data_IF_661839848973
#
_entry.id   IF_661839848973
#
_cell.length_a   1.000
_cell.length_b   1.000
_cell.length_c   1.000
_cell.angle_alpha   90.00
_cell.angle_beta   90.00
_cell.angle_gamma   90.00
#
_symmetry.space_group_name_H-M   'P 1'
#
loop_
_entity.id
_entity.type
_entity.pdbx_description
1 polymer ?
#
# COMPACT_ATOMS: atom_id res chain seq x y z
N UNK A 1 -21.91 -10.13 -20.27
CA UNK A 1 -23.02 -9.13 -19.85
C UNK A 1 -22.96 -7.88 -20.24
N UNK A 2 -21.82 -7.31 -20.95
CA UNK A 2 -21.36 -6.04 -21.57
C UNK A 2 -22.69 -5.96 -22.51
N UNK A 3 -22.46 -6.57 -23.29
CA UNK A 3 -23.51 -6.72 -24.39
C UNK A 3 -24.73 -6.05 -24.01
N UNK A 4 -25.54 -7.29 -23.11
CA UNK A 4 -26.95 -6.64 -22.81
C UNK A 4 -26.98 -5.25 -21.68
N UNK A 5 -25.72 -4.84 -21.64
CA UNK A 5 -25.89 -3.52 -20.72
C UNK A 5 -25.60 -2.59 -21.86
N UNK A 6 -25.86 -2.83 -22.95
CA UNK A 6 -25.09 -1.48 -23.96
C UNK A 6 -26.60 -1.67 -24.88
N UNK A 7 -27.13 -3.00 -24.68
CA UNK A 7 -28.65 -2.85 -25.63
C UNK A 7 -29.69 -1.84 -24.31
N UNK A 8 -29.53 -2.39 -23.39
CA UNK A 8 -30.06 -1.52 -21.84
C UNK A 8 -29.90 0.02 -21.91
N UNK A 9 -28.96 0.50 -22.29
CA UNK A 9 -28.35 1.92 -22.16
C UNK A 9 -28.65 2.40 -23.51
N UNK A 10 -28.80 1.73 -24.75
CA UNK A 10 -29.24 1.89 -25.77
C UNK A 10 -30.74 2.22 -25.57
N UNK A 11 -31.66 1.53 -24.86
CA UNK A 11 -33.28 1.91 -24.91
C UNK A 11 -33.15 2.74 -23.81
N UNK A 12 -32.33 3.04 -22.73
CA UNK A 12 -32.62 4.31 -21.71
C UNK A 12 -32.14 5.57 -22.46
N UNK A 13 -31.40 5.87 -23.63
CA UNK A 13 -31.32 6.90 -24.76
C UNK A 13 -32.94 7.12 -25.28
N UNK A 14 -33.17 6.59 -25.82
CA UNK A 14 -34.49 6.53 -26.37
C UNK A 14 -35.26 7.24 -25.41
N UNK A 15 -35.40 7.16 -24.41
CA UNK A 15 -36.57 7.32 -23.23
C UNK A 15 -36.65 8.70 -22.24
N UNK A 16 -35.35 9.40 -23.21
CA UNK A 16 -34.77 10.81 -22.81
C UNK A 16 -33.78 10.64 -21.48
N UNK A 17 -32.76 9.20 -21.45
CA UNK A 17 -31.99 9.54 -20.20
C UNK A 17 -30.41 9.59 -21.41
N UNK A 18 -30.43 10.39 -21.89
CA UNK A 18 -28.77 10.91 -22.99
C UNK A 18 -27.22 10.54 -22.15
N UNK A 19 -27.49 10.81 -20.48
CA UNK A 19 -26.14 10.63 -20.13
C UNK A 19 -26.74 9.23 -19.58
N UNK A 20 -27.32 8.34 -20.09
CA UNK A 20 -26.98 6.85 -19.59
C UNK A 20 -25.77 5.59 -19.68
N UNK A 21 -25.52 4.89 -19.12
CA UNK A 21 -24.13 4.64 -19.43
C UNK A 21 -24.23 3.13 -18.13
N UNK A 22 -23.21 2.33 -18.77
CA UNK A 22 -22.53 0.96 -18.13
C UNK A 22 -21.48 2.04 -16.87
N UNK A 23 -22.24 1.59 -15.45
CA UNK A 23 -20.76 1.36 -14.61
C UNK A 23 -19.84 1.06 -14.52
N UNK A 24 -18.55 0.34 -15.00
CA UNK A 24 -17.41 -0.73 -14.93
C UNK A 24 -16.13 0.36 -14.83
N UNK A 25 -15.79 0.63 -13.27
CA UNK A 25 -15.00 1.75 -13.42
C UNK A 25 -14.07 0.77 -13.64
N UNK A 26 -12.63 1.86 -14.70
CA UNK A 26 -11.66 1.47 -15.34
C UNK A 26 -10.48 1.37 -14.75
N UNK A 27 -10.51 2.58 -13.12
CA UNK A 27 -9.27 2.93 -12.46
C UNK A 27 -9.34 1.34 -11.43
N UNK A 28 -10.04 0.89 -10.84
CA UNK A 28 -9.50 -0.56 -10.24
C UNK A 28 -9.99 -2.00 -10.95
N UNK A 29 -9.74 -1.78 -12.69
CA UNK A 29 -9.36 -2.28 -13.70
C UNK A 29 -10.53 -3.42 -13.99
N UNK A 30 -11.56 -2.81 -13.62
CA UNK A 30 -13.25 -3.37 -14.36
C UNK A 30 -13.60 -4.30 -13.14
N UNK A 31 -15.16 -4.44 -13.48
CA UNK A 31 -15.46 -4.69 -11.45
C UNK A 31 -16.76 -5.92 -12.81
N UNK A 32 -16.56 -7.03 -11.75
CA UNK A 32 -17.78 -8.44 -12.14
C UNK A 32 -18.70 -8.26 -11.67
N UNK A 33 -19.03 -7.04 -10.92
CA UNK A 33 -20.29 -6.67 -11.00
C UNK A 33 -20.93 -5.33 -11.26
N UNK A 34 -20.90 -4.73 -12.55
CA UNK A 34 -21.68 -3.51 -13.36
C UNK A 34 -23.29 -3.12 -13.16
N UNK A 35 -22.93 -1.87 -12.85
CA UNK A 35 -24.36 -0.98 -13.30
C UNK A 35 -25.12 -0.33 -14.55
N UNK A 36 -26.10 -0.63 -14.90
CA UNK A 36 -26.68 0.13 -16.29
C UNK A 36 -27.06 1.26 -14.86
N UNK A 37 -26.70 2.84 -15.56
CA UNK A 37 -27.07 3.82 -14.63
C UNK A 37 -27.79 5.13 -15.50
N UNK A 38 -28.82 5.13 -15.18
CA UNK A 38 -29.88 6.11 -15.86
C UNK A 38 -29.08 7.88 -15.92
N UNK A 39 -28.35 8.06 -14.98
CA UNK A 39 -27.15 9.18 -14.78
C UNK A 39 -25.65 8.59 -14.77
N UNK A 40 -25.27 7.95 -15.62
CA UNK A 40 -23.63 7.55 -15.99
C UNK A 40 -22.30 8.48 -15.42
N UNK A 41 -23.20 10.04 -16.07
CA UNK A 41 -21.93 11.15 -15.37
C UNK A 41 -22.24 11.51 -14.24
N UNK A 42 -23.15 11.02 -13.60
CA UNK A 42 -23.50 11.44 -11.92
C UNK A 42 -23.79 10.11 -10.77
N UNK A 43 -22.60 9.63 -10.94
CA UNK A 43 -22.98 8.07 -10.27
C UNK A 43 -23.19 8.43 -9.04
N UNK A 44 -22.92 9.43 -7.93
CA UNK A 44 -22.61 10.07 -6.23
C UNK A 44 -24.40 9.96 -6.64
N UNK A 45 -25.27 10.45 -7.25
CA UNK A 45 -26.69 10.82 -7.17
C UNK A 45 -27.21 9.23 -6.49
N UNK A 46 -26.53 8.19 -7.00
CA UNK A 46 -26.79 6.67 -6.33
C UNK A 46 -26.14 6.47 -5.19
N UNK A 47 -26.79 7.21 -4.18
CA UNK A 47 -26.46 6.73 -3.06
C UNK A 47 -25.11 6.88 -2.57
N UNK A 48 -24.06 7.86 -3.35
CA UNK A 48 -22.35 8.49 -3.15
C UNK A 48 -22.27 7.20 -3.76
N UNK A 49 -22.28 6.04 -4.44
CA UNK A 49 -21.52 5.80 -5.93
C UNK A 49 -20.53 6.74 -6.46
N UNK A 50 -19.38 5.80 -6.26
CA UNK A 50 -17.99 7.00 -6.74
C UNK A 50 -17.89 7.00 -7.61
N UNK A 51 -17.30 8.43 -8.58
CA UNK A 51 -17.35 8.39 -10.07
C UNK A 51 -16.30 7.77 -10.85
N UNK A 52 -15.04 8.19 -10.41
CA UNK A 52 -13.65 7.47 -10.78
C UNK A 52 -13.16 7.12 -10.04
N UNK A 53 -13.35 5.88 -8.71
CA UNK A 53 -12.79 4.62 -7.87
C UNK A 53 -11.15 4.32 -8.30
N UNK A 54 -10.45 5.09 -7.69
CA UNK A 54 -9.56 4.23 -7.88
C UNK A 54 -8.51 3.51 -6.88
N UNK A 55 -7.01 2.67 -6.52
CA UNK A 55 -6.40 2.62 -6.01
C UNK A 55 -6.19 3.59 -5.48
N UNK A 56 -5.71 4.15 -4.49
CA UNK A 56 -5.04 5.46 -3.25
C UNK A 56 -3.63 5.22 -3.92
N UNK A 57 -3.36 6.14 -4.20
CA UNK A 57 -1.39 6.59 -4.00
C UNK A 57 -0.80 5.93 -3.40
N UNK A 58 -1.09 6.54 -2.21
CA UNK A 58 -0.34 5.97 -0.58
C UNK A 58 -0.64 4.43 -0.88
N UNK A 59 -1.40 3.68 -1.16
CA UNK A 59 -1.67 2.01 -1.58
C UNK A 59 -0.46 1.78 -2.45
N UNK A 60 -0.55 2.41 -3.45
CA UNK A 60 -0.06 1.74 -4.90
C UNK A 60 1.92 2.02 -4.29
N UNK A 61 2.19 2.86 -3.93
CA UNK A 61 3.56 3.72 -2.98
C UNK A 61 4.04 2.41 -1.98
N UNK A 62 3.05 2.36 -1.36
CA UNK A 62 3.48 1.35 0.21
C UNK A 62 3.60 -0.51 -0.75
N UNK A 63 2.56 -0.25 -1.29
CA UNK A 63 2.79 -1.98 -2.00
C UNK A 63 3.44 -2.14 -3.21
N UNK A 64 3.44 -0.98 -3.99
CA UNK A 64 4.83 -1.03 -4.38
C UNK A 64 5.95 -0.70 -4.15
N UNK A 65 6.73 0.23 -5.15
CA UNK A 65 8.37 0.29 -4.91
C UNK A 65 8.43 0.70 -3.16
N UNK A 66 8.39 0.95 -2.21
CA UNK A 66 8.41 0.58 -1.18
C UNK A 66 9.10 -0.58 -0.60
N UNK A 67 8.64 -1.69 -1.00
CA UNK A 67 8.64 -3.01 -0.36
C UNK A 67 10.05 -3.56 -1.16
N UNK A 68 10.57 -3.14 -2.29
CA UNK A 68 11.47 -3.89 -2.87
C UNK A 68 12.83 -2.82 -2.10
N UNK A 69 12.36 -1.54 -1.89
CA UNK A 69 13.35 -0.54 -1.11
C UNK A 69 13.99 -0.87 -0.23
N UNK A 70 12.39 -1.44 1.21
CA UNK A 70 12.70 -1.83 1.88
C UNK A 70 13.62 -3.06 2.41
N UNK A 71 13.41 -4.11 1.41
CA UNK A 71 14.52 -5.48 0.97
C UNK A 71 15.91 -5.00 0.77
N UNK A 72 16.02 -3.98 -0.05
CA UNK A 72 17.37 -3.52 -0.47
C UNK A 72 17.99 -3.02 1.18
N UNK A 73 17.00 -1.80 1.55
CA UNK A 73 17.94 -1.65 3.38
C UNK A 73 18.10 -2.24 4.25
N UNK A 74 16.97 -3.52 4.32
CA UNK A 74 17.38 -4.79 5.38
C UNK A 74 18.40 -5.72 4.81
N UNK A 75 19.37 -6.06 3.53
CA UNK A 75 20.09 -6.49 2.96
C UNK A 75 21.51 -5.68 3.21
N UNK A 76 21.18 -3.99 2.79
CA UNK A 76 22.35 -3.45 2.87
C UNK A 76 23.24 -3.59 4.71
N UNK A 77 21.67 -3.21 5.41
CA UNK A 77 22.08 -2.84 6.99
C UNK A 77 22.64 -4.46 7.12
N UNK A 78 22.08 -5.52 6.92
CA UNK A 78 22.63 -6.76 7.88
C UNK A 78 23.84 -7.18 6.79
N UNK A 79 24.33 -6.66 5.89
CA UNK A 79 25.54 -7.05 5.69
C UNK A 79 26.55 -6.10 6.09
N UNK A 80 26.22 -4.75 6.46
CA UNK A 80 26.86 -4.06 7.07
C UNK A 80 27.03 -4.15 8.37
N UNK A 81 26.26 -4.59 8.94
CA UNK A 81 26.59 -5.29 10.54
C UNK A 81 27.14 -6.27 10.59
N UNK A 82 27.21 -7.24 9.60
CA UNK A 82 28.24 -8.31 9.46
C UNK A 82 29.70 -7.84 9.31
N UNK A 83 29.91 -6.98 8.46
CA UNK A 83 31.34 -6.62 7.99
C UNK A 83 31.84 -5.68 8.77
N UNK A 84 30.81 -4.89 9.76
CA UNK A 84 31.18 -4.23 10.87
C UNK A 84 31.67 -4.66 12.17
N UNK A 85 30.83 -5.57 11.95
CA UNK A 85 31.73 -6.59 13.03
C UNK A 85 32.65 -7.61 13.13
N UNK A 86 32.78 -8.22 11.47
CA UNK A 86 34.25 -8.71 11.36
C UNK A 86 35.26 -7.79 11.23
N UNK A 87 35.53 -6.69 11.00
CA UNK A 87 36.50 -5.67 10.47
C UNK A 87 37.03 -5.01 11.55
N UNK A 88 35.95 -4.35 12.51
CA UNK A 88 35.88 -3.91 13.61
C UNK A 88 36.38 -4.66 15.21
N UNK A 89 35.69 -5.41 15.42
CA UNK A 89 35.68 -6.78 16.15
C UNK A 89 34.74 -6.02 17.20
N UNK A 90 34.39 -6.78 18.55
CA UNK A 90 33.45 -6.43 19.25
C UNK A 90 33.75 -5.47 20.13
N UNK A 91 33.07 -4.21 20.56
CA UNK A 91 33.56 -3.39 22.21
C UNK A 91 33.53 -4.40 23.39
N UNK A 92 34.72 -4.07 23.93
CA UNK A 92 34.73 -5.09 25.19
C UNK A 92 35.19 -4.12 25.91
N UNK A 93 34.56 -4.35 27.49
CA UNK A 93 35.44 -3.44 28.66
C UNK A 93 36.78 -3.60 28.51
N UNK A 94 37.82 -2.82 29.21
CA UNK A 94 38.79 -2.77 29.61
C UNK A 94 38.74 -3.71 30.94
N UNK A 95 39.87 -4.25 30.94
CA UNK A 95 40.48 -4.79 31.91
C UNK A 95 39.88 -4.48 33.33
N UNK A 96 40.39 -2.73 33.70
CA UNK A 96 40.70 -2.10 34.82
C UNK A 96 39.08 -1.33 34.79
N UNK A 97 38.38 -1.38 33.65
CA UNK A 97 37.10 -1.07 33.92
C UNK A 97 35.59 -2.38 34.26
N UNK A 98 36.53 -3.52 34.52
CA UNK A 98 35.56 -4.88 34.94
C UNK A 98 36.07 -5.19 36.67
N UNK A 99 37.60 -4.50 36.82
CA UNK A 99 38.18 -4.46 38.19
C UNK A 99 37.36 -3.43 39.19
N UNK A 100 37.23 -1.95 38.53
CA UNK A 100 36.58 -1.49 39.30
C UNK A 100 34.80 -1.83 39.20
N UNK A 101 34.81 -2.72 38.60
CA UNK A 101 33.02 -2.69 39.08
C UNK A 101 33.06 -3.56 39.89
N UNK A 102 33.89 -5.10 39.81
CA UNK A 102 33.95 -6.00 40.60
C UNK A 102 34.15 -5.13 42.71
N UNK A 103 35.43 -4.53 42.09
CA UNK A 103 35.70 -3.86 43.33
C UNK A 103 34.63 -3.56 44.30
N UNK A 104 33.86 -2.46 43.71
CA UNK A 104 32.52 -1.59 44.02
C UNK A 104 31.31 -2.76 44.54
N UNK A 105 31.31 -4.05 44.10
CA UNK A 105 30.11 -4.79 44.24
C UNK A 105 31.19 -5.32 45.57
N UNK A 106 32.29 -5.87 45.39
CA UNK A 106 32.60 -6.02 46.79
C UNK A 106 32.69 -5.32 48.49
N UNK A 107 32.91 -3.82 48.19
CA UNK A 107 33.03 -3.36 48.69
C UNK A 107 31.67 -2.99 49.44
N UNK A 108 30.40 -3.07 48.51
CA UNK A 108 28.93 -2.72 49.20
C UNK A 108 28.34 -4.05 49.63
N UNK A 109 28.93 -5.33 50.22
CA UNK A 109 28.82 -6.29 50.64
C UNK A 109 29.05 -6.34 52.27
#
# INVERSE_FOLDING_TARGET
>A
MKTLASERVAELKTRGYDNAGLYDPAGVGGTHVMYVLHHADKPNLYHGLPENPEISETVKFWKGIWKPLAAVGFAATFAASIFHYVGVGPNRADEEENNLHEEKDEERK
#
